data_IF_489614825788
#
_entry.id   IF_489614825788
#
_cell.length_a   1.000
_cell.length_b   1.000
_cell.length_c   1.000
_cell.angle_alpha   90.00
_cell.angle_beta   90.00
_cell.angle_gamma   90.00
#
_symmetry.space_group_name_H-M   'P 1'
#
loop_
_entity.id
_entity.type
_entity.pdbx_description
1 polymer ?
#
# COMPACT_ATOMS: atom_id res chain seq x y z
N UNK A 1 -3.56 10.47 -19.86
CA UNK A 1 -3.79 9.58 -18.53
C UNK A 1 -3.31 8.73 -18.92
N UNK A 2 -1.76 8.53 -18.26
CA UNK A 2 -0.80 7.34 -18.08
C UNK A 2 -0.72 6.50 -17.27
N UNK A 3 -1.86 5.14 -16.70
CA UNK A 3 -1.01 4.19 -15.60
C UNK A 3 -0.25 3.43 -16.32
N UNK A 4 0.88 3.78 -15.00
CA UNK A 4 1.82 2.92 -15.03
C UNK A 4 1.78 1.86 -14.34
N UNK A 5 1.43 0.75 -14.73
CA UNK A 5 1.19 -0.55 -14.35
C UNK A 5 2.87 -0.95 -13.68
N UNK A 6 3.28 -0.67 -12.78
CA UNK A 6 4.10 -1.69 -12.06
C UNK A 6 3.18 -2.75 -11.42
N UNK A 7 3.49 -3.88 -11.58
CA UNK A 7 2.80 -5.00 -11.76
C UNK A 7 3.03 -5.76 -10.40
N UNK A 8 3.88 -5.86 -9.30
CA UNK A 8 4.35 -6.20 -8.35
C UNK A 8 3.76 -8.05 -8.39
N UNK A 9 4.62 -8.23 -8.29
CA UNK A 9 4.31 -10.24 -8.09
C UNK A 9 3.65 -9.98 -6.65
N UNK A 10 2.38 -9.32 -6.26
CA UNK A 10 1.65 -9.83 -5.30
C UNK A 10 1.14 -11.51 -5.86
N UNK A 11 1.48 -12.29 -4.84
CA UNK A 11 0.62 -13.23 -5.02
C UNK A 11 -0.85 -13.14 -5.08
N UNK A 12 -1.74 -12.99 -6.05
CA UNK A 12 -3.06 -12.78 -5.79
C UNK A 12 -3.79 -13.69 -4.44
N UNK A 13 -4.39 -13.11 -3.54
CA UNK A 13 -4.76 -13.85 -2.40
C UNK A 13 -3.99 -13.97 -1.14
N UNK A 14 -2.83 -13.12 -0.78
CA UNK A 14 -2.18 -12.96 0.24
C UNK A 14 -2.91 -11.76 1.14
N UNK A 15 -3.09 -12.11 2.27
CA UNK A 15 -3.40 -10.45 3.18
C UNK A 15 -2.13 -9.81 3.66
N UNK A 16 -2.21 -8.69 3.39
CA UNK A 16 -0.89 -7.85 4.19
C UNK A 16 -0.66 -8.19 5.79
N UNK A 17 0.63 -8.95 5.90
CA UNK A 17 1.24 -9.50 6.94
C UNK A 17 1.21 -7.87 8.01
N UNK A 18 1.06 -8.29 9.22
CA UNK A 18 1.02 -7.49 10.47
C UNK A 18 2.62 -5.94 10.20
N UNK A 19 3.85 -7.03 9.73
CA UNK A 19 4.88 -5.77 9.32
C UNK A 19 4.42 -5.18 8.38
N UNK A 20 4.01 -5.51 7.73
CA UNK A 20 3.59 -4.66 5.90
C UNK A 20 2.86 -3.48 6.02
N UNK A 21 1.48 -4.19 7.43
CA UNK A 21 0.58 -3.33 7.80
C UNK A 21 1.15 -2.04 8.83
N UNK A 22 2.22 -1.89 9.30
CA UNK A 22 3.11 -1.83 10.31
C UNK A 22 4.27 -0.25 9.37
N UNK A 23 4.83 -0.65 8.12
CA UNK A 23 4.83 -0.23 7.05
C UNK A 23 3.97 1.29 6.32
N UNK A 24 2.54 0.79 6.29
CA UNK A 24 1.83 1.27 5.56
C UNK A 24 1.53 2.35 6.26
N UNK A 25 0.80 2.19 7.44
CA UNK A 25 0.71 3.10 8.71
C UNK A 25 1.97 3.77 9.02
N UNK A 26 3.09 3.88 9.41
CA UNK A 26 4.25 4.62 9.26
C UNK A 26 4.87 5.52 8.62
N UNK A 27 4.59 4.77 7.33
CA UNK A 27 4.56 6.16 5.47
C UNK A 27 2.97 6.90 5.65
N UNK A 28 2.54 6.34 6.38
CA UNK A 28 1.27 7.58 5.91
C UNK A 28 0.61 8.63 7.40
N UNK A 29 0.85 8.25 8.86
CA UNK A 29 1.82 8.88 9.64
C UNK A 29 2.37 9.96 9.54
N UNK A 30 4.02 9.44 8.70
CA UNK A 30 4.97 10.64 7.96
C UNK A 30 4.24 11.63 6.91
N UNK A 31 3.29 11.30 6.65
CA UNK A 31 2.48 12.73 5.64
C UNK A 31 2.52 12.02 4.28
N UNK A 32 2.82 11.00 3.71
CA UNK A 32 3.17 10.67 2.73
C UNK A 32 1.77 9.97 1.64
N UNK A 33 1.90 10.15 0.50
CA UNK A 33 0.28 10.01 0.01
C UNK A 33 0.06 8.69 -0.16
N UNK A 34 -1.12 7.70 -0.59
CA UNK A 34 -0.85 6.21 -0.81
C UNK A 34 -0.32 6.23 -2.05
N UNK A 35 -0.38 6.74 -2.84
CA UNK A 35 0.69 7.31 -4.14
C UNK A 35 2.09 6.89 -3.95
N UNK A 36 2.33 7.79 -3.19
CA UNK A 36 3.91 7.68 -2.91
C UNK A 36 4.54 6.88 -1.83
N UNK A 37 3.61 6.22 -1.26
CA UNK A 37 3.62 5.02 -0.44
C UNK A 37 3.72 3.77 -1.69
N UNK A 38 2.91 3.69 -2.76
CA UNK A 38 2.97 2.55 -3.32
C UNK A 38 3.69 2.73 -4.76
N UNK A 39 4.96 3.94 -4.74
CA UNK A 39 5.67 3.58 -5.41
C UNK A 39 7.11 2.81 -4.68
N UNK A 40 6.78 3.27 -2.86
CA UNK A 40 8.08 2.47 -2.26
C UNK A 40 7.71 1.20 -2.00
N UNK A 41 6.82 0.81 -1.78
CA UNK A 41 5.94 -0.84 -1.63
C UNK A 41 5.40 -1.13 -3.09
N UNK A 42 5.66 -2.43 -2.82
CA UNK A 42 4.68 -3.37 -3.67
C UNK A 42 3.44 -3.62 -3.76
N UNK A 43 2.40 -2.41 -3.33
CA UNK A 43 1.63 -2.52 -3.06
C UNK A 43 0.63 -1.13 -3.75
N UNK A 44 -0.76 -1.90 -4.22
CA UNK A 44 -1.69 -1.00 -5.03
C UNK A 44 -1.87 0.34 -4.06
N UNK A 45 -2.08 1.50 -4.71
CA UNK A 45 -2.96 2.16 -3.98
C UNK A 45 -3.85 1.93 -2.83
N UNK A 46 -4.87 1.06 -3.79
CA UNK A 46 -5.98 0.77 -3.45
C UNK A 46 -5.91 -0.21 -2.34
N UNK A 47 -5.15 -0.92 -2.26
CA UNK A 47 -4.57 -1.94 -0.74
C UNK A 47 -4.42 -0.84 0.50
N UNK A 48 -3.48 -0.17 0.20
CA UNK A 48 -3.56 1.27 0.82
C UNK A 48 -4.43 1.88 2.00
N UNK A 49 -5.08 1.76 1.20
CA UNK A 49 -6.46 3.29 1.22
C UNK A 49 -7.49 2.02 1.88
N UNK A 50 -7.62 0.69 1.81
CA UNK A 50 -8.21 -0.19 1.91
C UNK A 50 -7.73 -0.34 3.41
N UNK A 51 -6.34 -0.30 3.59
CA UNK A 51 -5.65 -0.55 4.94
C UNK A 51 -6.10 0.47 6.17
N UNK A 52 -5.98 1.83 5.30
CA UNK A 52 -6.33 2.59 6.20
C UNK A 52 -7.22 3.03 6.78
N UNK A 53 -8.63 2.34 5.84
CA UNK A 53 -9.87 2.23 5.85
C UNK A 53 -10.53 1.75 7.23
N UNK A 54 -9.77 0.50 6.87
CA UNK A 54 -10.00 -0.54 7.93
C UNK A 54 -9.61 -0.52 9.59
N UNK A 55 -8.70 1.08 9.76
CA UNK A 55 -8.31 1.46 11.04
C UNK A 55 -7.78 0.58 11.94
N UNK A 56 -7.21 -0.65 11.81
CA UNK A 56 -6.20 -1.09 12.76
C UNK A 56 -5.27 -0.49 13.05
#
# INVERSE_FOLDING_TARGET
MTQTYYNPKSRKGTHLSYGERGKIKAFHFSGLSNREIARRLPYAPQTMNNEIQRGH
#
